data_IF_229531828901
#
_entry.id   IF_229531828901
#
_cell.length_a   1.000
_cell.length_b   1.000
_cell.length_c   1.000
_cell.angle_alpha   90.00
_cell.angle_beta   90.00
_cell.angle_gamma   90.00
#
_symmetry.space_group_name_H-M   'P 1'
#
loop_
_entity.id
_entity.type
_entity.pdbx_description
1 polymer ?
#
# COMPACT_ATOMS: atom_id res chain seq x y z
N UNK A 1 38.17 -1.78 -14.60
CA UNK A 1 36.94 -2.27 -14.18
C UNK A 1 35.89 -0.79 -13.99
N UNK A 2 35.15 -0.88 -15.25
CA UNK A 2 34.79 0.70 -15.22
C UNK A 2 33.23 0.80 -14.49
N UNK A 3 33.35 1.31 -13.83
CA UNK A 3 32.10 1.42 -12.86
C UNK A 3 30.84 1.79 -13.63
N UNK A 4 29.83 1.39 -14.31
CA UNK A 4 28.70 1.33 -14.42
C UNK A 4 27.85 1.93 -13.55
N UNK A 5 28.10 3.46 -13.15
CA UNK A 5 27.03 4.38 -12.67
C UNK A 5 26.56 5.18 -13.96
N UNK A 6 25.53 4.99 -13.46
CA UNK A 6 24.20 5.80 -15.01
C UNK A 6 23.44 4.70 -15.59
N UNK A 7 22.57 3.86 -14.46
CA UNK A 7 20.89 4.80 -15.21
C UNK A 7 20.48 4.51 -14.24
N UNK A 8 19.77 6.20 -14.09
CA UNK A 8 18.82 6.79 -13.05
C UNK A 8 18.22 5.99 -12.45
N UNK A 9 18.01 6.26 -11.24
CA UNK A 9 17.13 4.99 -9.74
C UNK A 9 15.84 5.33 -10.28
N UNK A 10 15.41 4.37 -11.04
CA UNK A 10 14.31 3.98 -12.09
C UNK A 10 14.22 2.10 -11.43
N UNK A 11 13.12 2.19 -10.49
CA UNK A 11 12.89 0.58 -10.11
C UNK A 11 11.83 0.56 -10.96
N UNK A 12 12.05 -0.63 -11.70
CA UNK A 12 11.07 -0.92 -13.00
C UNK A 12 10.02 -2.03 -12.16
N UNK A 13 8.77 -1.64 -12.12
CA UNK A 13 7.64 -2.26 -11.62
C UNK A 13 6.66 -2.77 -12.68
N UNK A 14 7.25 -4.01 -13.80
CA UNK A 14 6.44 -4.14 -15.02
C UNK A 14 5.08 -4.70 -14.89
N UNK A 15 4.67 -4.88 -13.03
CA UNK A 15 3.80 -5.95 -12.79
C UNK A 15 2.84 -5.02 -12.26
N UNK A 16 3.44 -3.64 -12.06
CA UNK A 16 2.10 -2.92 -11.18
C UNK A 16 1.43 -1.54 -12.04
N UNK A 17 0.31 -1.67 -11.75
CA UNK A 17 -0.22 -0.51 -12.50
C UNK A 17 -0.16 1.06 -11.90
N UNK A 18 0.01 2.16 -13.04
CA UNK A 18 0.24 3.60 -12.44
C UNK A 18 -0.62 3.83 -11.65
N UNK A 19 -2.22 3.87 -12.00
CA UNK A 19 -2.97 4.02 -10.97
C UNK A 19 -2.96 3.34 -9.39
N UNK A 20 -2.66 1.75 -9.76
CA UNK A 20 -2.36 0.96 -8.41
C UNK A 20 -1.34 1.83 -7.10
N UNK A 21 -0.19 1.91 -7.84
CA UNK A 21 0.89 2.29 -7.12
C UNK A 21 0.50 3.62 -6.73
N UNK A 22 -0.13 4.77 -7.12
CA UNK A 22 -0.04 5.88 -6.59
C UNK A 22 -0.89 5.60 -5.28
N UNK A 23 -1.99 4.77 -5.32
CA UNK A 23 -3.01 4.75 -4.50
C UNK A 23 -1.76 3.64 -2.91
N UNK A 24 -0.97 3.06 -3.19
CA UNK A 24 -0.35 2.73 -2.81
C UNK A 24 0.63 3.41 -1.71
N UNK A 25 1.04 4.15 -2.52
CA UNK A 25 1.58 5.65 -2.29
C UNK A 25 1.15 6.30 -1.19
N UNK A 26 -0.03 6.85 -1.86
CA UNK A 26 -1.09 7.28 -0.63
C UNK A 26 -1.21 6.99 0.65
N UNK A 27 -1.73 5.85 0.67
CA UNK A 27 -1.51 4.77 1.90
C UNK A 27 -0.52 4.90 2.55
N UNK A 28 1.03 4.22 2.34
CA UNK A 28 2.03 5.00 2.80
C UNK A 28 2.60 6.37 3.57
N UNK A 29 2.29 7.26 2.52
CA UNK A 29 1.90 8.71 3.23
C UNK A 29 1.37 9.01 4.32
N UNK A 30 0.05 8.05 4.09
CA UNK A 30 -0.81 8.13 5.26
C UNK A 30 -0.62 7.50 6.72
N UNK A 31 -0.19 6.20 6.73
CA UNK A 31 0.21 5.68 8.20
C UNK A 31 1.52 6.61 8.14
N UNK A 32 2.57 6.62 7.87
CA UNK A 32 3.75 7.45 7.93
C UNK A 32 3.00 8.48 8.60
N UNK A 33 2.49 9.18 8.19
CA UNK A 33 2.18 10.82 9.30
C UNK A 33 1.37 10.48 10.56
N UNK A 34 0.61 9.19 10.30
CA UNK A 34 -0.44 8.54 11.37
C UNK A 34 0.79 8.12 12.53
N UNK A 35 1.80 7.52 12.16
CA UNK A 35 2.76 6.67 13.34
C UNK A 35 3.40 8.00 13.65
N UNK A 36 3.66 9.11 13.09
CA UNK A 36 4.58 10.28 13.65
C UNK A 36 3.58 10.80 14.60
N UNK A 37 1.97 10.72 14.87
CA UNK A 37 2.19 11.30 15.80
C UNK A 37 2.01 10.88 17.08
N UNK A 38 1.59 11.32 18.49
CA UNK A 38 2.13 10.85 19.54
C UNK A 38 1.22 10.18 20.00
N UNK A 39 0.14 10.64 20.13
CA UNK A 39 -1.35 9.76 20.87
C UNK A 39 -1.48 8.97 20.35
N UNK A 40 -0.96 7.09 20.83
CA UNK A 40 -1.22 5.69 20.17
C UNK A 40 -2.67 5.51 19.86
N UNK A 41 -3.37 5.72 20.58
CA UNK A 41 -5.21 5.10 20.67
C UNK A 41 -5.77 6.33 19.55
N UNK A 42 -5.09 7.18 19.22
CA UNK A 42 -5.97 7.81 18.03
C UNK A 42 -5.00 7.77 16.75
N UNK A 43 -3.96 7.29 17.07
CA UNK A 43 -3.28 6.23 15.68
C UNK A 43 -4.06 5.25 15.19
N UNK A 44 -4.66 4.19 16.22
CA UNK A 44 -4.77 2.85 16.07
C UNK A 44 -6.41 2.93 15.10
N UNK A 45 -7.22 4.47 16.04
CA UNK A 45 -8.64 4.66 15.30
C UNK A 45 -8.73 5.27 14.29
N UNK A 46 -7.75 6.25 13.39
CA UNK A 46 -7.59 6.73 12.56
C UNK A 46 -6.80 5.92 11.18
N UNK A 47 -6.11 5.11 11.56
CA UNK A 47 -5.09 4.19 10.79
C UNK A 47 -6.67 2.98 10.45
N UNK A 48 -7.30 2.68 11.30
CA UNK A 48 -8.05 1.22 11.31
C UNK A 48 -9.48 2.24 10.37
N UNK A 49 -9.88 3.72 10.34
CA UNK A 49 -10.59 3.82 9.61
C UNK A 49 -10.64 4.41 7.99
N UNK A 50 -9.56 5.01 7.97
CA UNK A 50 -8.73 5.12 6.69
C UNK A 50 -8.44 3.96 5.83
N UNK A 51 -7.85 2.91 6.67
CA UNK A 51 -7.49 1.29 5.90
C UNK A 51 -8.96 0.75 5.26
N UNK A 52 -10.57 0.73 5.91
CA UNK A 52 -11.26 0.61 5.98
C UNK A 52 -12.37 1.41 4.50
N UNK A 53 -11.91 2.53 4.78
CA UNK A 53 -12.54 3.60 3.60
C UNK A 53 -11.58 2.78 2.19
N UNK A 54 -9.87 3.22 2.47
CA UNK A 54 -9.55 2.30 1.40
C UNK A 54 -9.65 1.13 0.81
N UNK A 55 -9.58 0.24 1.63
CA UNK A 55 -10.19 -1.19 0.97
C UNK A 55 -11.78 -1.17 0.58
N UNK A 56 -12.29 -0.42 0.79
CA UNK A 56 -14.02 0.23 0.05
C UNK A 56 -13.70 0.49 -1.31
N UNK A 57 -13.04 -0.41 -2.21
CA UNK A 57 -13.26 -0.47 -3.79
C UNK A 57 -13.79 -1.84 -4.51
N UNK A 58 -14.02 -1.33 -5.42
CA UNK A 58 -14.08 -2.47 -5.70
C UNK A 58 -13.80 -3.84 -6.21
N UNK A 59 -13.91 -4.98 -6.57
CA UNK A 59 -13.06 -6.35 -5.87
C UNK A 59 -11.43 -6.41 -6.86
N UNK A 60 -11.87 -6.16 -8.27
CA UNK A 60 -10.97 -5.80 -9.40
C UNK A 60 -9.75 -5.37 -8.84
N UNK A 61 -10.00 -4.13 -8.51
CA UNK A 61 -8.99 -3.09 -7.84
C UNK A 61 -8.60 -3.65 -6.53
N UNK A 62 -9.02 -4.09 -5.57
CA UNK A 62 -8.55 -4.84 -4.76
C UNK A 62 -7.52 -5.66 -5.14
N UNK A 63 -7.73 -6.65 -5.70
CA UNK A 63 -6.96 -7.30 -5.85
C UNK A 63 -5.84 -7.39 -7.02
N UNK A 64 -5.37 -6.40 -7.63
CA UNK A 64 -4.74 -5.55 -8.24
C UNK A 64 -4.06 -4.82 -7.18
N UNK A 65 -4.28 -4.07 -6.10
CA UNK A 65 -3.68 -3.67 -4.72
C UNK A 65 -2.97 -5.18 -4.14
N UNK A 66 -3.74 -6.24 -3.87
CA UNK A 66 -3.04 -7.07 -3.03
C UNK A 66 -1.99 -8.05 -3.99
N UNK A 67 -1.84 -8.12 -5.32
CA UNK A 67 -0.81 -8.27 -6.55
C UNK A 67 0.58 -7.07 -6.39
N UNK A 68 0.07 -5.98 -6.23
CA UNK A 68 1.35 -4.71 -5.85
C UNK A 68 1.60 -5.02 -4.42
N UNK A 69 1.00 -4.97 -3.91
CA UNK A 69 1.40 -5.09 -2.29
C UNK A 69 2.26 -6.39 -1.92
N UNK A 70 1.96 -7.59 -2.29
CA UNK A 70 2.80 -8.66 -2.51
C UNK A 70 4.24 -8.09 -3.47
N UNK A 71 3.93 -7.49 -4.31
CA UNK A 71 5.00 -8.01 -5.31
C UNK A 71 6.54 -6.64 -4.54
N UNK A 72 5.84 -5.88 -3.63
CA UNK A 72 6.60 -4.66 -3.08
C UNK A 72 6.90 -5.23 -1.51
N UNK A 73 6.43 -6.58 -1.28
CA UNK A 73 6.48 -6.93 -0.28
C UNK A 73 5.80 -6.03 1.22
N UNK A 74 4.88 -4.99 1.07
CA UNK A 74 3.88 -4.65 2.44
C UNK A 74 3.05 -5.08 2.81
N UNK A 75 3.91 -6.09 3.87
CA UNK A 75 3.17 -7.00 4.61
C UNK A 75 1.82 -6.29 4.98
N UNK A 76 1.91 -5.13 5.42
CA UNK A 76 0.53 -3.97 6.85
C UNK A 76 -0.82 -4.33 5.53
N UNK A 77 -0.63 -3.83 4.19
CA UNK A 77 -1.17 -3.78 3.31
C UNK A 77 -2.03 -4.87 2.59
N UNK A 78 -0.87 -5.63 2.53
CA UNK A 78 -1.05 -7.40 2.19
C UNK A 78 -1.98 -8.06 3.10
N UNK A 79 -2.31 -7.67 4.53
CA UNK A 79 -3.32 -8.20 5.63
C UNK A 79 -4.12 -7.36 5.70
N UNK A 80 -4.38 -6.20 5.24
CA UNK A 80 -5.56 -5.10 5.22
C UNK A 80 -6.71 -5.59 4.37
N UNK A 81 -5.73 -5.65 2.85
CA UNK A 81 -6.34 -6.28 2.04
C UNK A 81 -6.73 -7.73 1.92
N UNK A 82 -6.81 -8.49 2.70
CA UNK A 82 -6.39 -9.66 2.55
C UNK A 82 -7.74 -10.15 3.45
N UNK A 83 -7.92 -9.47 4.91
CA UNK A 83 -9.25 -9.47 5.60
C UNK A 83 -10.35 -8.77 4.86
N UNK A 84 -10.21 -7.64 3.58
CA UNK A 84 -11.06 -7.15 3.19
C UNK A 84 -11.86 -8.27 2.53
N UNK A 85 -10.89 -8.86 1.82
CA UNK A 85 -11.59 -9.62 0.77
C UNK A 85 -11.96 -10.43 1.64
N UNK A 86 -11.83 -11.08 2.60
CA UNK A 86 -12.42 -12.24 3.82
C UNK A 86 -13.88 -11.82 4.01
N UNK A 87 -13.96 -10.95 4.34
CA UNK A 87 -14.88 -9.80 4.83
C UNK A 87 -16.00 -9.87 3.54
N UNK A 88 -15.82 -10.15 2.90
CA UNK A 88 -16.51 -9.66 1.77
C UNK A 88 -17.27 -11.21 0.77
N UNK A 89 -16.77 -12.27 1.22
CA UNK A 89 -17.28 -13.88 0.93
C UNK A 89 -18.27 -14.26 2.20
#
# INVERSE_FOLDING_TARGET
MVEHHDASNIIPLPNVDTETLVKIIEYLKKHAEISGSDEEEIKKTKSKDFDKEFVSVKMQRLVNIIFAANFLHIKALLGHCGQAVADKI
#
